data_IF_065787939502
#
_entry.id   IF_065787939502
#
_cell.length_a   1.000
_cell.length_b   1.000
_cell.length_c   1.000
_cell.angle_alpha   90.00
_cell.angle_beta   90.00
_cell.angle_gamma   90.00
#
_symmetry.space_group_name_H-M   'P 1'
#
loop_
_entity.id
_entity.type
_entity.pdbx_description
1 polymer ?
#
# COMPACT_ATOMS: atom_id res chain seq x y z
N UNK A 1 20.55 -19.02 0.80
CA UNK A 1 20.64 -17.85 1.69
C UNK A 1 21.24 -18.21 3.14
N UNK A 2 22.21 -17.33 3.14
CA UNK A 2 23.13 -17.31 4.16
C UNK A 2 22.96 -16.66 5.33
N UNK A 3 22.81 -17.44 6.64
CA UNK A 3 22.19 -16.51 7.81
C UNK A 3 23.72 -16.22 8.74
N UNK A 4 24.14 -14.87 8.63
CA UNK A 4 25.42 -14.35 9.24
C UNK A 4 24.80 -14.54 10.89
N UNK A 5 24.58 -15.52 11.69
CA UNK A 5 24.70 -15.08 13.00
C UNK A 5 25.79 -14.72 13.92
N UNK A 6 25.58 -13.39 14.45
CA UNK A 6 26.33 -12.50 15.39
C UNK A 6 25.66 -12.78 16.68
N UNK A 7 26.91 -14.15 17.25
CA UNK A 7 26.95 -14.38 18.70
C UNK A 7 27.41 -13.03 19.84
N UNK A 8 26.69 -12.67 20.32
CA UNK A 8 27.53 -11.78 21.47
C UNK A 8 27.79 -12.45 22.55
N UNK A 9 28.57 -12.14 23.47
CA UNK A 9 29.42 -13.23 24.70
C UNK A 9 29.08 -11.84 25.56
N UNK A 10 27.42 -12.06 26.46
CA UNK A 10 28.03 -10.83 27.58
C UNK A 10 28.30 -12.10 29.13
N UNK A 11 28.71 -11.05 29.71
CA UNK A 11 29.92 -11.94 31.00
C UNK A 11 29.17 -11.32 32.16
N UNK A 12 28.57 -12.03 32.95
CA UNK A 12 27.93 -11.99 34.11
C UNK A 12 28.66 -11.37 34.99
N UNK A 13 28.11 -10.76 36.14
CA UNK A 13 28.73 -10.16 37.73
C UNK A 13 29.78 -11.34 37.93
N UNK A 14 29.46 -12.28 37.53
CA UNK A 14 30.03 -13.30 38.19
C UNK A 14 31.34 -14.19 37.53
N UNK A 15 31.42 -13.74 36.24
CA UNK A 15 32.73 -14.27 35.82
C UNK A 15 31.84 -15.53 34.43
N UNK A 16 30.65 -15.56 34.35
CA UNK A 16 30.24 -17.04 33.69
C UNK A 16 30.21 -15.95 32.14
N UNK A 17 30.34 -16.64 31.26
CA UNK A 17 29.98 -16.40 29.79
C UNK A 17 28.24 -17.01 29.09
N UNK A 18 27.72 -16.01 29.14
CA UNK A 18 25.82 -16.49 28.66
C UNK A 18 26.03 -16.10 27.23
N UNK A 19 25.81 -16.68 26.43
CA UNK A 19 25.29 -16.71 25.05
C UNK A 19 24.15 -16.71 24.83
N UNK A 20 24.08 -15.14 24.63
CA UNK A 20 22.74 -14.21 24.99
C UNK A 20 22.46 -14.26 23.22
N UNK A 21 22.00 -15.03 22.54
CA UNK A 21 21.31 -15.45 21.24
C UNK A 21 19.81 -14.59 20.96
N UNK A 22 20.11 -13.44 21.28
CA UNK A 22 18.71 -12.30 20.89
C UNK A 22 18.66 -12.42 19.05
N UNK A 23 18.68 -13.09 18.37
CA UNK A 23 17.95 -13.29 16.92
C UNK A 23 16.87 -11.91 16.96
N UNK A 24 17.94 -10.77 17.12
CA UNK A 24 16.68 -9.80 16.37
C UNK A 24 16.49 -10.01 14.72
N UNK A 25 15.42 -10.37 14.71
CA UNK A 25 14.85 -10.72 13.24
C UNK A 25 14.88 -9.12 12.44
N UNK A 26 16.05 -9.04 12.30
CA UNK A 26 15.96 -7.94 10.70
C UNK A 26 15.39 -8.75 9.57
N UNK A 27 14.32 -8.11 9.67
CA UNK A 27 13.14 -8.54 8.44
C UNK A 27 13.67 -7.62 7.30
N UNK A 28 14.47 -8.85 6.21
CA UNK A 28 15.17 -7.91 5.23
C UNK A 28 13.79 -7.15 4.69
N UNK A 29 13.68 -6.34 4.49
CA UNK A 29 12.12 -5.60 3.66
C UNK A 29 12.77 -6.26 2.03
N UNK A 30 11.63 -7.19 1.92
CA UNK A 30 12.04 -7.79 0.71
C UNK A 30 11.19 -6.66 -0.26
N UNK A 31 12.11 -5.80 -1.00
CA UNK A 31 12.06 -5.15 -1.79
C UNK A 31 10.73 -5.08 -2.38
N UNK A 32 10.23 -6.62 -2.50
CA UNK A 32 9.21 -7.12 -3.33
C UNK A 32 7.37 -6.47 -2.97
N UNK A 33 7.39 -6.63 -1.30
CA UNK A 33 6.95 -6.71 -0.57
C UNK A 33 6.71 -4.76 -0.34
N UNK A 34 7.84 -4.23 -0.31
CA UNK A 34 7.52 -2.73 -0.62
C UNK A 34 6.87 -2.00 -1.93
N UNK A 35 6.94 -2.83 -3.17
CA UNK A 35 6.58 -2.69 -4.36
C UNK A 35 5.07 -3.05 -4.52
N UNK A 36 4.85 -3.90 -3.57
CA UNK A 36 3.17 -4.49 -3.84
C UNK A 36 2.38 -3.26 -2.81
N UNK A 37 2.96 -3.05 -1.82
CA UNK A 37 2.80 -1.91 -1.01
C UNK A 37 2.08 -0.31 -1.98
N UNK A 38 2.58 -0.05 -2.62
CA UNK A 38 2.58 1.20 -3.47
C UNK A 38 1.64 1.01 -4.58
N UNK A 39 1.81 -0.54 -5.45
CA UNK A 39 0.80 -0.68 -6.07
C UNK A 39 -0.74 -0.85 -5.64
N UNK A 40 -0.72 -1.45 -4.34
CA UNK A 40 -2.21 -1.33 -3.67
C UNK A 40 -2.84 0.23 -3.50
N UNK A 41 -1.94 0.73 -3.17
CA UNK A 41 -2.51 2.55 -2.97
C UNK A 41 -2.82 3.00 -4.04
N UNK A 42 -1.90 2.56 -5.63
CA UNK A 42 -2.14 3.14 -6.53
C UNK A 42 -3.36 2.58 -7.16
N UNK A 43 -3.47 1.22 -7.20
CA UNK A 43 -4.95 0.46 -7.24
C UNK A 43 -6.52 1.02 -6.47
N UNK A 44 -6.28 1.62 -5.44
CA UNK A 44 -7.41 2.28 -4.67
C UNK A 44 -8.00 3.42 -5.36
N UNK A 45 -6.76 4.60 -6.04
CA UNK A 45 -6.97 5.59 -6.31
C UNK A 45 -7.44 5.32 -7.68
N UNK A 46 -6.88 4.23 -8.22
CA UNK A 46 -7.29 4.33 -10.01
C UNK A 46 -8.24 3.76 -10.04
N UNK A 47 -8.91 3.02 -9.91
CA UNK A 47 -10.02 2.21 -9.78
C UNK A 47 -11.45 3.32 -9.96
N UNK A 48 -11.99 3.74 -9.05
CA UNK A 48 -13.19 4.67 -8.88
C UNK A 48 -13.15 5.35 -9.91
N UNK A 49 -12.23 6.31 -10.28
CA UNK A 49 -11.65 7.38 -11.19
C UNK A 49 -12.10 6.44 -12.87
N UNK A 50 -11.62 5.15 -13.22
CA UNK A 50 -11.71 4.95 -13.99
C UNK A 50 -13.01 3.71 -14.22
N UNK A 51 -13.83 3.68 -13.34
CA UNK A 51 -15.49 3.47 -12.73
C UNK A 51 -15.72 4.44 -12.91
N UNK A 52 -15.70 6.18 -12.90
CA UNK A 52 -16.38 6.68 -12.82
C UNK A 52 -16.56 7.43 -14.49
N UNK A 53 -15.18 7.59 -15.21
CA UNK A 53 -14.82 7.46 -16.91
C UNK A 53 -15.63 6.50 -17.45
N UNK A 54 -15.08 5.86 -17.43
CA UNK A 54 -16.23 4.52 -18.04
C UNK A 54 -17.55 4.86 -17.82
N UNK A 55 -18.13 4.80 -16.59
CA UNK A 55 -19.90 5.34 -16.83
C UNK A 55 -20.27 6.51 -17.72
N UNK A 56 -19.60 7.19 -17.23
CA UNK A 56 -19.62 8.62 -17.78
C UNK A 56 -19.45 8.43 -19.52
N UNK A 57 -18.39 8.10 -19.63
CA UNK A 57 -18.55 8.03 -21.20
C UNK A 57 -19.91 7.22 -21.91
N UNK A 58 -20.02 6.00 -20.83
CA UNK A 58 -21.14 5.17 -21.45
C UNK A 58 -22.87 6.03 -21.52
N UNK A 59 -22.68 6.81 -20.59
CA UNK A 59 -24.13 7.79 -19.79
C UNK A 59 -23.95 9.00 -21.18
N UNK A 60 -22.59 9.51 -21.41
CA UNK A 60 -23.01 10.77 -21.98
C UNK A 60 -23.28 10.22 -23.46
N UNK A 61 -22.58 9.13 -24.04
CA UNK A 61 -23.00 8.38 -25.30
C UNK A 61 -24.33 8.15 -25.57
N UNK A 62 -25.30 7.39 -24.29
CA UNK A 62 -26.63 7.12 -24.49
C UNK A 62 -27.15 8.18 -24.80
N UNK A 63 -26.98 9.06 -23.84
CA UNK A 63 -27.70 10.53 -23.55
C UNK A 63 -27.58 11.54 -25.22
N UNK A 64 -26.60 10.85 -25.49
CA UNK A 64 -26.06 11.82 -26.85
C UNK A 64 -25.99 13.52 -26.16
N UNK A 65 -25.09 13.43 -24.92
CA UNK A 65 -25.00 15.15 -24.37
C UNK A 65 -23.26 14.89 -24.70
N UNK A 66 -22.87 15.93 -24.58
CA UNK A 66 -21.63 16.55 -24.09
C UNK A 66 -20.62 15.84 -23.12
N UNK A 67 -19.56 15.71 -23.53
CA UNK A 67 -18.81 15.06 -22.00
C UNK A 67 -19.05 15.23 -20.52
N UNK A 68 -20.30 15.69 -20.06
CA UNK A 68 -20.82 16.46 -18.87
C UNK A 68 -20.71 15.67 -17.84
N UNK A 69 -21.66 14.42 -18.03
CA UNK A 69 -21.24 13.29 -17.42
C UNK A 69 -20.08 12.43 -17.37
N UNK A 70 -19.32 12.69 -18.09
CA UNK A 70 -17.65 12.23 -18.18
C UNK A 70 -17.27 12.96 -16.99
N UNK A 71 -17.26 14.49 -17.19
CA UNK A 71 -16.98 15.43 -15.99
C UNK A 71 -17.39 15.08 -14.78
N UNK A 72 -18.35 15.10 -14.69
CA UNK A 72 -19.16 14.92 -13.26
C UNK A 72 -18.65 13.73 -12.73
N UNK A 73 -18.83 12.43 -13.49
CA UNK A 73 -18.63 11.09 -12.49
C UNK A 73 -16.81 10.97 -12.72
N UNK A 74 -15.98 11.45 -13.44
CA UNK A 74 -14.34 11.57 -13.17
C UNK A 74 -14.41 12.38 -11.46
N UNK A 75 -15.20 13.81 -11.61
CA UNK A 75 -14.99 14.14 -10.09
C UNK A 75 -15.65 13.89 -8.93
N UNK A 76 -16.88 12.67 -9.40
CA UNK A 76 -16.57 12.15 -8.24
C UNK A 76 -16.05 10.43 -8.11
N UNK A 77 -15.47 10.31 -9.04
CA UNK A 77 -14.78 9.05 -8.55
C UNK A 77 -13.35 9.50 -8.36
N UNK A 78 -12.72 10.75 -8.62
CA UNK A 78 -11.64 11.46 -7.91
C UNK A 78 -11.99 11.51 -6.52
N UNK A 79 -13.01 12.03 -5.83
CA UNK A 79 -12.95 12.36 -4.45
C UNK A 79 -13.40 11.13 -3.60
N UNK A 80 -13.93 9.99 -4.75
CA UNK A 80 -14.20 8.55 -3.85
C UNK A 80 -12.63 8.01 -3.70
N UNK A 81 -11.99 7.86 -4.64
CA UNK A 81 -10.21 7.66 -4.76
C UNK A 81 -10.07 8.61 -3.58
N UNK A 82 -10.38 9.52 -3.06
CA UNK A 82 -9.70 10.10 -1.89
C UNK A 82 -10.17 9.86 -0.57
N UNK A 83 -11.31 9.50 -0.66
CA UNK A 83 -12.10 8.65 0.20
C UNK A 83 -11.40 7.13 0.96
N UNK A 84 -11.44 6.80 -0.18
CA UNK A 84 -11.06 5.38 -0.15
C UNK A 84 -9.69 4.72 0.57
N UNK A 85 -8.59 6.00 0.22
CA UNK A 85 -7.47 6.41 1.07
C UNK A 85 -7.21 6.72 1.88
N UNK A 86 -8.49 7.72 2.93
CA UNK A 86 -8.11 8.36 4.04
C UNK A 86 -8.79 6.56 5.03
N UNK A 87 -9.68 5.97 4.32
CA UNK A 87 -10.14 4.82 5.11
C UNK A 87 -9.17 3.92 5.19
N UNK A 88 -8.50 3.77 4.11
CA UNK A 88 -6.66 2.70 4.83
C UNK A 88 -6.17 3.23 6.13
N UNK A 89 -6.13 4.86 6.20
CA UNK A 89 -4.92 5.48 6.83
C UNK A 89 -5.27 5.03 8.44
N UNK A 90 -6.87 4.93 8.14
CA UNK A 90 -7.53 5.09 9.78
C UNK A 90 -7.28 3.82 10.10
N UNK A 91 -6.58 2.80 9.94
CA UNK A 91 -6.53 1.61 10.28
C UNK A 91 -5.34 1.17 10.93
#
# INVERSE_FOLDING_TARGET
>A
MKTIKKNYLKIDSKGEIDQFGQSKHIKKKNDKESIIMYFNVGYYLVIPILIGLGIGILVDRWAKTKPVFTVLLLLIGTVGSFYNLFTIQKK
#
